data_IF_790832107876
#
_entry.id   IF_790832107876
#
_cell.length_a   1.000
_cell.length_b   1.000
_cell.length_c   1.000
_cell.angle_alpha   90.00
_cell.angle_beta   90.00
_cell.angle_gamma   90.00
#
_symmetry.space_group_name_H-M   'P 1'
#
loop_
_entity.id
_entity.type
_entity.pdbx_description
1 polymer ?
#
# COMPACT_ATOMS: atom_id res chain seq x y z
N UNK A 1 14.21 -8.27 -13.73
CA UNK A 1 13.87 -8.40 -13.41
C UNK A 1 13.04 -7.39 -12.72
N UNK A 2 11.59 -7.49 -13.26
CA UNK A 2 10.25 -7.02 -12.82
C UNK A 2 9.79 -7.37 -11.48
N UNK A 3 10.37 -6.47 -10.49
CA UNK A 3 10.21 -6.64 -8.92
C UNK A 3 8.74 -6.15 -8.70
N UNK A 4 7.78 -7.10 -8.96
CA UNK A 4 6.45 -6.81 -8.91
C UNK A 4 6.00 -5.95 -8.06
N UNK A 5 6.21 -4.31 -8.24
CA UNK A 5 6.13 -3.25 -7.29
C UNK A 5 4.48 -3.09 -6.99
N UNK A 6 3.29 -4.17 -7.80
CA UNK A 6 1.71 -4.34 -7.20
C UNK A 6 2.55 -5.55 -5.97
N UNK A 7 3.28 -6.59 -5.78
CA UNK A 7 3.69 -7.19 -4.84
C UNK A 7 4.17 -6.39 -3.58
N UNK A 8 5.06 -5.49 -3.88
CA UNK A 8 5.51 -4.73 -2.58
C UNK A 8 4.62 -3.87 -2.27
N UNK A 9 3.69 -3.03 -2.88
CA UNK A 9 2.30 -2.69 -2.38
C UNK A 9 1.46 -2.59 -1.89
N UNK A 10 1.14 -4.25 -2.09
CA UNK A 10 0.57 -5.24 -1.42
C UNK A 10 0.91 -5.41 0.16
N UNK A 11 2.15 -5.69 -0.18
CA UNK A 11 3.22 -6.14 1.45
C UNK A 11 3.20 -5.03 2.39
N UNK A 12 3.85 -3.96 1.21
CA UNK A 12 3.79 -2.70 2.28
C UNK A 12 2.18 -2.55 3.10
N UNK A 13 1.02 -2.27 2.02
CA UNK A 13 -0.28 -1.92 2.84
C UNK A 13 -0.60 -2.96 4.25
N UNK A 14 -0.22 -4.67 3.46
CA UNK A 14 -0.53 -5.24 4.55
C UNK A 14 -0.09 -5.73 6.02
N UNK A 15 1.38 -5.14 5.60
CA UNK A 15 1.97 -5.00 7.28
C UNK A 15 1.76 -4.18 7.87
N UNK A 16 0.87 -2.24 7.04
CA UNK A 16 1.05 -1.30 7.61
C UNK A 16 -0.37 -1.40 8.55
N UNK A 17 -1.63 -2.19 7.62
CA UNK A 17 -2.89 -3.06 8.53
C UNK A 17 -2.44 -3.67 9.85
N UNK A 18 -1.89 -4.31 9.44
CA UNK A 18 -0.86 -5.66 10.60
C UNK A 18 -0.56 -4.43 12.23
N UNK A 19 0.31 -3.64 11.46
CA UNK A 19 1.07 -2.90 12.45
C UNK A 19 -0.59 -1.95 13.32
N UNK A 20 -1.51 -1.86 12.15
CA UNK A 20 -2.34 -0.55 13.08
C UNK A 20 -3.21 -1.54 13.84
N UNK A 21 -3.41 -2.71 14.05
CA UNK A 21 -4.29 -3.47 14.64
C UNK A 21 -3.74 -4.10 15.96
N UNK A 22 -2.00 -4.06 15.54
CA UNK A 22 -1.00 -3.85 16.92
C UNK A 22 -0.87 -2.47 17.82
N UNK A 23 -1.49 -1.96 17.35
CA UNK A 23 -1.03 -0.56 17.87
C UNK A 23 0.26 0.18 17.81
N UNK A 24 0.67 -0.39 17.03
CA UNK A 24 2.40 -0.02 16.25
C UNK A 24 2.62 0.70 14.64
N UNK A 25 1.50 1.04 14.06
CA UNK A 25 1.53 1.62 13.08
C UNK A 25 2.03 2.89 12.88
N UNK A 26 3.70 2.92 12.08
CA UNK A 26 4.25 4.37 12.06
C UNK A 26 4.29 4.66 10.94
N UNK A 27 4.27 6.34 11.08
CA UNK A 27 4.63 6.93 9.88
C UNK A 27 5.20 6.79 8.97
N UNK A 28 6.23 5.72 9.17
CA UNK A 28 7.23 5.27 7.86
C UNK A 28 6.84 4.19 7.18
N UNK A 29 5.79 3.08 7.99
CA UNK A 29 5.45 2.28 6.97
C UNK A 29 4.12 2.99 6.18
N UNK A 30 3.52 3.47 6.70
CA UNK A 30 2.19 4.42 5.85
C UNK A 30 3.05 4.90 4.10
N UNK A 31 4.28 5.93 4.98
CA UNK A 31 5.12 6.54 3.85
C UNK A 31 5.30 5.16 2.76
N UNK A 32 6.13 4.15 3.56
CA UNK A 32 6.37 3.44 2.40
C UNK A 32 5.47 2.72 1.25
N UNK A 33 4.42 2.48 2.19
CA UNK A 33 2.83 2.19 1.85
C UNK A 33 2.60 2.66 0.56
N UNK A 34 2.27 4.11 0.56
CA UNK A 34 1.87 5.06 0.08
C UNK A 34 3.22 5.16 -1.29
N UNK A 35 3.97 5.32 -1.37
CA UNK A 35 5.68 5.28 -2.07
C UNK A 35 5.38 3.66 -3.12
N UNK A 36 4.78 3.09 -2.48
CA UNK A 36 5.41 2.13 -2.68
C UNK A 36 3.32 1.45 -3.72
N UNK A 37 2.54 1.50 -3.35
CA UNK A 37 1.39 1.67 -4.27
C UNK A 37 1.53 2.97 -5.60
N UNK A 38 2.15 4.07 -5.23
CA UNK A 38 2.03 5.42 -6.51
C UNK A 38 3.32 4.47 -7.23
N UNK A 39 4.40 3.85 -6.87
CA UNK A 39 5.32 3.26 -7.72
C UNK A 39 4.50 2.30 -8.93
N UNK A 40 3.95 1.31 -7.79
CA UNK A 40 3.04 0.35 -8.58
C UNK A 40 2.30 0.55 -9.48
N UNK A 41 1.64 1.53 -9.10
CA UNK A 41 0.21 2.13 -9.91
C UNK A 41 1.08 2.94 -11.39
N UNK A 42 2.23 3.16 -11.42
CA UNK A 42 2.75 3.90 -12.83
C UNK A 42 3.14 3.07 -13.49
N UNK A 43 3.60 1.67 -13.05
CA UNK A 43 3.96 0.19 -13.80
C UNK A 43 3.28 -0.52 -13.99
N UNK A 44 1.84 -0.65 -13.28
CA UNK A 44 0.67 -1.46 -13.48
C UNK A 44 -0.28 -1.66 -14.47
N UNK A 45 -0.31 -2.85 -14.58
CA UNK A 45 -1.92 -2.89 -15.44
C UNK A 45 -2.93 -2.60 -14.81
N UNK A 46 -4.30 -2.30 -15.84
CA UNK A 46 -5.28 -1.55 -15.49
C UNK A 46 -6.03 -2.74 -14.45
N UNK A 47 -5.98 -4.11 -14.62
CA UNK A 47 -6.38 -4.27 -13.61
C UNK A 47 -5.87 -4.37 -12.12
N UNK A 48 -4.76 -4.80 -11.78
CA UNK A 48 -3.26 -4.13 -10.93
C UNK A 48 -3.83 -2.63 -10.37
N UNK A 49 -4.15 -2.06 -11.33
CA UNK A 49 -4.14 -0.30 -11.19
C UNK A 49 -5.72 -0.61 -9.73
N UNK A 50 -6.44 -1.06 -10.29
CA UNK A 50 -7.64 -1.33 -10.03
C UNK A 50 -7.46 -1.63 -8.04
N UNK A 51 -6.78 -2.94 -8.41
CA UNK A 51 -6.45 -3.43 -6.85
C UNK A 51 -5.85 -2.65 -5.88
N UNK A 52 -4.82 -1.45 -6.57
CA UNK A 52 -4.04 -0.80 -6.02
C UNK A 52 -4.45 0.81 -5.52
N UNK A 53 -5.35 0.86 -6.32
CA UNK A 53 -6.44 1.80 -5.61
C UNK A 53 -7.27 1.89 -4.67
N UNK A 54 -7.47 0.51 -4.47
CA UNK A 54 -8.39 -0.12 -3.52
C UNK A 54 -7.69 -0.29 -2.53
N UNK A 55 -6.64 -0.83 -2.33
CA UNK A 55 -5.37 -0.60 -1.47
C UNK A 55 -5.36 0.77 -0.76
N UNK A 56 -4.90 2.17 -1.94
CA UNK A 56 -4.96 3.49 -1.74
C UNK A 56 -6.07 3.86 -0.23
N UNK A 57 -6.94 3.94 -0.82
CA UNK A 57 -8.10 4.07 0.17
C UNK A 57 -8.51 3.22 1.21
N UNK A 58 -7.98 2.01 1.40
CA UNK A 58 -7.57 1.61 2.39
C UNK A 58 -6.71 2.08 3.67
N UNK A 59 -5.57 2.75 2.97
CA UNK A 59 -4.07 3.53 3.55
C UNK A 59 -4.88 4.57 3.75
N UNK A 60 -5.54 5.14 2.98
CA UNK A 60 -5.66 6.60 3.30
C UNK A 60 -7.20 6.68 4.37
N UNK A 61 -8.02 6.20 4.48
CA UNK A 61 -9.39 5.39 5.52
C UNK A 61 -8.73 5.28 6.69
N UNK A 62 -7.52 4.74 6.73
CA UNK A 62 -6.65 4.39 8.29
C UNK A 62 -5.90 5.66 8.65
N UNK A 63 -5.90 6.53 7.93
CA UNK A 63 -5.13 7.76 8.32
C UNK A 63 -6.22 8.85 8.49
N UNK A 64 -7.58 8.76 8.60
CA UNK A 64 -8.71 9.73 9.38
C UNK A 64 -9.40 9.10 10.31
N UNK A 65 -9.18 7.82 10.90
CA UNK A 65 -9.77 7.52 11.82
C UNK A 65 -9.33 7.77 13.45
#
# INVERSE_FOLDING_TARGET
MQKNLFQQAKDAVTQFTSNITGGNASAQDKQAAHNAIQAAMNDATPEEKQQLQQLQQQLEQHQLS
#
